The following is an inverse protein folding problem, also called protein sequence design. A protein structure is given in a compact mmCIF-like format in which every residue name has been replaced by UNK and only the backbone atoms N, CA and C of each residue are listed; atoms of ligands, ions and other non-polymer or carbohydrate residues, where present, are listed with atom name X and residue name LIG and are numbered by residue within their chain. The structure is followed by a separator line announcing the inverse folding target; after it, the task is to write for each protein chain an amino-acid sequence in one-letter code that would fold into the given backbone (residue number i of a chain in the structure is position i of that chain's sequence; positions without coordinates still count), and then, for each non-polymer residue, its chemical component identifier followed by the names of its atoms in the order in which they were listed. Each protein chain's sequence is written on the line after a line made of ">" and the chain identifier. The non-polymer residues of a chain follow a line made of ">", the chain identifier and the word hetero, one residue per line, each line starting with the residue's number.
data_IF_172715349253
#
_entry.id   IF_172715349253
#
_cell.length_a   1.000
_cell.length_b   1.000
_cell.length_c   1.000
_cell.angle_alpha   90.00
_cell.angle_beta   90.00
_cell.angle_gamma   90.00
#
_symmetry.space_group_name_H-M   'P 1'
#
loop_
_entity.id
_entity.type
_entity.pdbx_description
1 polymer ?
#
# COMPACT_ATOMS: atom_id res chain seq x y z
N UNK A 1 -2.77 53.23 9.51
CA UNK A 1 -3.29 51.82 10.33
C UNK A 1 -4.53 52.04 11.24
N UNK A 2 -5.84 52.17 11.30
CA UNK A 2 -6.68 52.64 12.55
C UNK A 2 -6.89 51.16 13.22
N UNK A 3 -6.90 51.75 14.18
CA UNK A 3 -7.35 50.06 15.41
C UNK A 3 -8.36 49.03 15.09
N UNK A 4 -9.24 49.63 13.98
CA UNK A 4 -10.27 49.02 13.46
C UNK A 4 -9.81 47.89 12.67
N UNK A 5 -8.74 47.91 11.78
CA UNK A 5 -8.10 46.92 10.62
C UNK A 5 -7.31 46.26 10.97
N UNK A 6 -7.40 46.22 12.13
CA UNK A 6 -6.28 44.77 12.88
C UNK A 6 -7.45 43.74 12.69
N UNK A 7 -6.54 42.69 11.65
CA UNK A 7 -7.45 41.48 11.21
C UNK A 7 -7.49 40.66 12.78
N UNK A 8 -6.93 40.41 14.05
CA UNK A 8 -7.92 40.50 15.28
C UNK A 8 -9.05 41.07 15.55
N UNK A 9 -9.12 41.90 15.53
CA UNK A 9 -10.16 43.02 15.91
C UNK A 9 -11.50 42.35 14.59
N UNK A 10 -11.16 41.97 12.96
CA UNK A 10 -12.00 41.45 12.24
C UNK A 10 -12.42 40.44 12.51
N UNK A 11 -11.49 39.61 13.13
CA UNK A 11 -11.53 38.02 13.87
C UNK A 11 -12.81 38.44 14.54
N UNK A 12 -12.89 39.27 15.58
CA UNK A 12 -13.17 39.19 16.55
C UNK A 12 -15.32 39.41 16.63
N UNK A 13 -14.48 40.61 15.58
CA UNK A 13 -16.26 41.08 14.35
C UNK A 13 -16.79 40.03 13.95
N UNK A 14 -16.03 39.27 13.10
CA UNK A 14 -16.40 37.89 12.47
C UNK A 14 -17.42 37.18 13.47
N UNK A 15 -16.38 36.43 14.51
CA UNK A 15 -16.96 35.66 15.57
C UNK A 15 -18.17 36.11 16.31
N UNK A 16 -18.22 37.64 16.55
CA UNK A 16 -19.71 38.27 16.84
C UNK A 16 -20.95 38.20 15.81
N UNK A 17 -20.49 37.78 14.33
CA UNK A 17 -21.54 38.04 13.74
C UNK A 17 -21.89 36.31 13.61
N UNK A 18 -21.22 35.24 13.43
CA UNK A 18 -21.23 34.46 13.73
C UNK A 18 -22.08 33.76 14.35
N UNK A 19 -21.64 34.04 16.04
CA UNK A 19 -22.97 33.91 16.75
C UNK A 19 -24.12 34.63 16.83
N UNK A 20 -24.57 35.65 16.14
CA UNK A 20 -25.66 36.25 15.73
C UNK A 20 -26.68 35.63 15.33
N UNK A 21 -27.70 35.56 15.73
CA UNK A 21 -28.61 34.54 15.41
C UNK A 21 -29.51 35.62 14.32
N UNK A 22 -29.46 36.65 14.12
CA UNK A 22 -29.84 37.99 12.90
C UNK A 22 -29.28 38.18 12.18
N UNK A 23 -28.09 37.85 11.82
CA UNK A 23 -27.16 37.79 11.17
C UNK A 23 -27.31 36.47 10.21
N UNK A 24 -27.54 35.46 10.95
CA UNK A 24 -27.64 34.21 10.02
C UNK A 24 -28.77 34.24 9.34
N UNK A 25 -29.85 34.38 9.91
CA UNK A 25 -31.48 34.34 9.43
C UNK A 25 -31.27 35.08 8.02
N UNK A 26 -30.64 36.75 8.10
CA UNK A 26 -30.52 37.62 6.96
C UNK A 26 -29.64 37.00 5.67
N UNK A 27 -28.66 36.11 6.38
CA UNK A 27 -27.45 35.28 5.43
C UNK A 27 -28.35 33.77 4.86
N UNK A 28 -28.52 33.36 5.45
CA UNK A 28 -29.51 32.05 4.61
C UNK A 28 -31.30 32.80 4.00
N UNK A 29 -31.67 33.86 4.35
CA UNK A 29 -32.88 34.79 3.17
C UNK A 29 -31.83 35.07 2.36
N UNK A 30 -31.12 36.14 2.08
CA UNK A 30 -30.17 36.25 0.91
C UNK A 30 -29.55 35.46 0.25
N UNK A 31 -28.51 34.07 0.76
CA UNK A 31 -28.95 33.10 0.23
C UNK A 31 -30.13 32.47 -0.56
N UNK A 32 -30.63 31.30 0.06
CA UNK A 32 -31.72 30.67 -0.04
C UNK A 32 -33.03 31.32 -0.70
N UNK A 33 -33.55 32.59 -0.64
CA UNK A 33 -34.54 33.34 -1.05
C UNK A 33 -34.36 33.76 -2.72
N UNK A 34 -35.39 32.94 -3.67
CA UNK A 34 -35.44 33.21 -4.91
C UNK A 34 -34.17 32.66 -5.71
N UNK A 35 -33.39 31.57 -5.53
CA UNK A 35 -32.06 30.76 -6.30
C UNK A 35 -32.96 29.33 -6.05
N UNK A 36 -33.09 28.71 -6.82
CA UNK A 36 -33.64 27.06 -7.31
C UNK A 36 -32.32 26.13 -6.83
N UNK A 37 -31.16 26.58 -7.01
CA UNK A 37 -29.80 25.90 -6.81
C UNK A 37 -28.44 26.53 -6.70
N UNK A 38 -28.32 26.57 -5.25
CA UNK A 38 -26.76 26.82 -4.61
C UNK A 38 -25.89 25.91 -4.62
N UNK A 39 -24.58 26.43 -4.98
CA UNK A 39 -23.39 25.87 -5.09
C UNK A 39 -23.04 25.27 -4.27
N UNK A 40 -22.54 24.25 -3.47
CA UNK A 40 -22.36 23.53 -2.61
C UNK A 40 -21.59 24.51 -1.40
N UNK A 41 -20.35 25.19 -2.08
CA UNK A 41 -19.62 26.25 -1.49
C UNK A 41 -20.04 27.54 -1.30
N UNK A 42 -21.92 28.01 -1.52
CA UNK A 42 -22.47 28.77 -1.13
C UNK A 42 -23.30 29.08 0.36
N UNK A 43 -23.73 27.52 -0.24
CA UNK A 43 -24.80 27.03 1.54
C UNK A 43 -24.38 27.82 2.93
N UNK A 44 -25.42 28.04 3.30
CA UNK A 44 -25.22 29.26 4.80
C UNK A 44 -24.20 27.74 5.68
N UNK A 45 -24.77 26.74 5.89
CA UNK A 45 -24.24 25.45 6.59
C UNK A 45 -22.82 25.73 6.15
N UNK A 46 -22.46 25.44 4.96
CA UNK A 46 -21.15 25.65 4.49
C UNK A 46 -19.93 26.53 4.72
N UNK A 47 -20.87 27.87 4.61
CA UNK A 47 -19.70 29.35 4.82
C UNK A 47 -20.07 29.18 6.13
N UNK A 48 -20.77 29.02 7.29
CA UNK A 48 -20.79 29.06 9.09
C UNK A 48 -19.77 27.62 9.48
N UNK A 49 -19.82 26.71 8.60
CA UNK A 49 -18.73 26.28 9.14
C UNK A 49 -17.23 26.11 8.75
N UNK A 50 -16.97 27.19 7.51
CA UNK A 50 -15.86 27.63 6.58
C UNK A 50 -14.81 28.64 7.14
N UNK A 51 -15.83 29.46 7.83
CA UNK A 51 -16.28 30.57 8.72
C UNK A 51 -15.05 30.02 10.42
N UNK A 52 -16.18 29.46 10.88
CA UNK A 52 -15.66 28.48 11.87
C UNK A 52 -14.21 27.79 11.87
N UNK A 53 -14.11 27.07 11.11
CA UNK A 53 -12.74 26.60 10.83
C UNK A 53 -11.39 27.42 10.70
N UNK A 54 -12.13 28.98 10.10
CA UNK A 54 -10.88 29.80 9.68
C UNK A 54 -10.56 30.36 11.34
N UNK A 55 -11.73 30.28 11.68
CA UNK A 55 -11.49 30.98 13.28
C UNK A 55 -10.96 30.35 14.10
N UNK A 56 -10.84 28.73 14.26
CA UNK A 56 -9.85 27.76 14.78
C UNK A 56 -8.64 27.46 14.24
N UNK A 57 -8.51 28.14 13.09
CA UNK A 57 -7.22 28.04 12.62
C UNK A 57 -5.92 28.66 13.24
N UNK A 58 -5.10 28.41 14.45
CA UNK A 58 -4.04 29.24 14.61
C UNK A 58 -3.29 29.34 13.47
N UNK A 59 -2.93 29.09 12.46
CA UNK A 59 -2.18 29.85 11.34
C UNK A 59 -2.66 31.20 10.68
N UNK A 60 -4.08 30.83 10.68
CA UNK A 60 -4.71 32.27 10.51
C UNK A 60 -4.61 33.49 11.82
N UNK A 61 -4.80 33.01 13.30
CA UNK A 61 -4.45 33.42 14.02
C UNK A 61 -3.42 34.51 14.26
N UNK A 62 -2.22 33.64 13.83
CA UNK A 62 -0.64 33.98 14.11
C UNK A 62 -0.02 34.99 12.80
N UNK A 63 -0.77 35.00 11.87
CA UNK A 63 -0.88 35.57 10.80
C UNK A 63 -0.51 37.23 11.24
N UNK A 64 -1.40 37.84 11.66
CA UNK A 64 -0.77 39.02 12.51
C UNK A 64 0.26 39.16 13.18
N UNK A 65 0.70 38.65 13.75
CA UNK A 65 1.58 38.44 14.93
C UNK A 65 2.91 38.57 14.00
N UNK A 66 3.06 37.69 12.88
CA UNK A 66 4.34 37.40 11.65
C UNK A 66 4.20 38.47 11.09
N UNK A 67 3.05 39.01 10.44
CA UNK A 67 3.17 40.57 9.61
C UNK A 67 3.98 41.32 10.35
N UNK A 68 3.46 41.57 12.03
CA UNK A 68 3.88 42.99 12.87
C UNK A 68 5.19 42.18 13.12
N UNK A 69 5.80 40.92 13.28
CA UNK A 69 7.03 40.75 13.66
C UNK A 69 8.35 41.13 12.11
N UNK A 70 7.41 40.71 11.60
CA UNK A 70 8.34 40.95 9.92
C UNK A 70 8.32 42.22 9.27
N UNK A 71 7.37 43.24 9.75
CA UNK A 71 7.54 44.55 9.74
C UNK A 71 8.88 45.57 11.00
N UNK A 72 8.57 44.69 11.73
CA UNK A 72 9.70 45.14 13.34
C UNK A 72 8.61 46.59 13.52
N UNK A 73 9.30 47.29 14.89
CA UNK A 73 8.31 48.34 15.17
C UNK A 73 8.68 49.31 14.73
N UNK A 74 8.65 49.33 13.68
CA UNK A 74 8.37 50.75 12.29
C UNK A 74 7.12 50.50 11.63
N UNK A 75 6.22 49.32 11.60
CA UNK A 75 5.42 49.05 11.03
C UNK A 75 4.03 49.52 11.88
N UNK A 76 4.05 49.51 12.91
CA UNK A 76 2.95 49.81 14.18
C UNK A 76 2.55 51.24 14.41
N UNK A 77 2.98 52.16 13.68
CA UNK A 77 3.08 53.71 13.41
C UNK A 77 2.66 54.14 14.91
N UNK A 78 3.70 53.74 15.90
CA UNK A 78 3.37 54.00 16.75
C UNK A 78 4.55 55.46 16.34
N UNK A 79 3.74 56.87 16.15
CA UNK A 79 5.32 57.53 16.43
C UNK A 79 5.93 57.34 17.62
N UNK A 80 7.12 57.45 16.83
CA UNK A 80 8.49 57.30 18.07
C UNK A 80 8.60 58.12 19.11
N UNK A 81 8.20 57.62 20.19
CA UNK A 81 7.68 58.61 21.78
C UNK A 81 9.52 58.79 22.04
N UNK A 82 10.11 59.91 22.34
CA UNK A 82 11.57 60.61 22.86
C UNK A 82 11.85 59.32 23.56
N UNK A 83 11.55 58.32 24.13
CA UNK A 83 11.81 57.37 25.33
C UNK A 83 12.36 55.79 24.23
N UNK A 84 11.20 55.67 23.04
CA UNK A 84 11.49 54.76 22.37
C UNK A 84 12.77 55.31 21.58
N UNK A 85 12.45 56.55 21.18
CA UNK A 85 13.90 56.92 20.11
C UNK A 85 15.55 56.55 20.93
N UNK A 86 15.53 56.78 22.14
CA UNK A 86 16.77 56.49 23.19
C UNK A 86 16.85 54.97 23.20
N UNK A 87 15.36 54.06 23.10
CA UNK A 87 16.44 52.78 23.44
C UNK A 87 16.52 52.26 21.89
N UNK A 88 16.29 52.81 20.88
CA UNK A 88 16.68 52.17 19.62
C UNK A 88 17.46 53.15 19.29
N UNK A 89 18.25 53.92 19.39
CA UNK A 89 19.52 54.76 19.09
C UNK A 89 20.20 53.87 20.78
N UNK A 90 20.27 53.46 21.45
CA UNK A 90 20.98 52.56 22.32
C UNK A 90 20.56 50.80 21.91
N UNK A 91 19.88 50.00 21.50
CA UNK A 91 19.90 49.07 20.69
C UNK A 91 20.97 49.48 19.43
N UNK A 92 21.11 50.62 18.79
CA UNK A 92 21.85 50.51 17.30
C UNK A 92 23.32 50.50 17.77
N UNK A 93 23.68 50.90 18.96
CA UNK A 93 24.71 51.54 19.45
C UNK A 93 25.51 50.04 19.81
N UNK A 94 24.67 49.13 20.97
CA UNK A 94 24.91 48.30 21.40
C UNK A 94 25.09 46.99 19.89
N UNK A 95 24.38 47.38 19.14
CA UNK A 95 24.30 46.40 17.85
C UNK A 95 25.87 46.18 17.08
N UNK A 96 27.05 45.24 17.39
CA UNK A 96 27.93 44.85 16.77
C UNK A 96 27.95 45.33 15.22
N UNK A 97 27.10 44.79 14.47
CA UNK A 97 27.05 44.67 12.83
C UNK A 97 26.82 46.29 12.18
N UNK A 98 26.08 47.63 12.93
CA UNK A 98 25.90 48.43 13.15
C UNK A 98 27.28 49.24 13.52
N UNK A 99 27.89 49.16 14.45
CA UNK A 99 29.28 49.85 15.05
C UNK A 99 29.92 49.10 13.74
N UNK A 100 30.26 47.72 13.22
CA UNK A 100 31.72 47.59 12.36
C UNK A 100 31.01 48.33 10.84
N UNK A 101 29.72 48.55 10.58
CA UNK A 101 29.21 49.80 9.33
C UNK A 101 30.06 50.25 8.76
N UNK A 102 30.47 51.20 9.28
CA UNK A 102 30.85 52.47 9.14
C UNK A 102 32.37 52.53 8.92
N UNK A 103 33.07 51.82 9.88
CA UNK A 103 34.50 50.92 9.45
C UNK A 103 34.63 49.67 8.02
N UNK A 104 33.42 49.18 7.83
CA UNK A 104 33.61 48.08 6.52
C UNK A 104 32.95 49.28 5.47
N UNK A 105 32.20 50.13 5.36
CA UNK A 105 31.79 50.84 4.46
C UNK A 105 33.18 51.74 4.02
N UNK A 106 33.65 52.78 5.21
CA UNK A 106 34.86 53.18 4.69
C UNK A 106 36.07 52.43 4.00
N UNK A 107 36.28 51.25 4.72
CA UNK A 107 37.32 50.97 5.01
C UNK A 107 37.74 49.69 3.25
N UNK A 108 36.42 48.59 3.52
CA UNK A 108 36.32 48.35 1.83
C UNK A 108 35.75 48.96 0.82
N UNK A 109 34.69 49.79 0.93
CA UNK A 109 34.32 50.84 0.23
C UNK A 109 35.34 52.00 -0.54
N UNK A 110 36.76 52.27 0.15
CA UNK A 110 37.75 52.56 -0.15
C UNK A 110 38.60 51.84 -0.70
N UNK A 111 38.33 50.66 -0.94
CA UNK A 111 39.19 49.36 -1.68
C UNK A 111 40.78 49.08 -1.02
N UNK A 112 40.64 49.87 0.67
CA UNK A 112 41.67 49.67 1.47
C UNK A 112 41.45 47.74 1.77
N UNK A 113 41.33 46.77 1.79
CA UNK A 113 41.64 45.28 2.38
C UNK A 113 42.37 45.48 3.69
N UNK A 114 41.51 45.45 4.37
CA UNK A 114 41.60 44.96 5.74
C UNK A 114 42.08 43.33 5.74
N UNK A 115 42.75 42.97 4.56
CA UNK A 115 43.36 41.60 4.65
C UNK A 115 44.12 41.72 5.45
N UNK A 116 44.55 40.64 6.58
CA UNK A 116 45.03 39.69 7.07
C UNK A 116 46.78 40.24 6.81
N UNK A 117 46.64 39.89 5.27
CA UNK A 117 48.17 40.67 4.53
C UNK A 117 48.75 41.75 4.67
N UNK A 118 47.53 42.94 5.54
CA UNK A 118 48.69 44.23 5.74
C UNK A 118 49.52 43.97 6.37
N UNK A 119 50.87 44.61 5.61
CA UNK A 119 52.28 44.09 5.99
C UNK A 119 52.96 44.51 7.48
N UNK A 120 52.34 45.39 8.35
CA UNK A 120 52.31 45.78 8.66
C UNK A 120 51.37 44.89 10.07
N UNK A 121 50.57 44.73 10.02
CA UNK A 121 49.75 43.34 10.69
C UNK A 121 50.90 42.03 10.68
N UNK A 122 51.42 41.99 9.89
CA UNK A 122 52.35 40.53 10.06
C UNK A 122 53.47 40.52 10.41
N UNK A 123 53.75 41.47 10.49
CA UNK A 123 55.20 42.26 11.31
C UNK A 123 54.36 42.43 12.92
N UNK A 124 53.20 42.76 12.91
CA UNK A 124 53.08 43.19 14.37
C UNK A 124 52.40 41.58 15.16
N UNK A 125 52.17 41.00 14.20
CA UNK A 125 51.97 39.19 14.27
C UNK A 125 53.23 38.88 14.67
N UNK A 126 54.55 38.75 13.98
CA UNK A 126 55.99 37.90 14.38
C UNK A 126 56.69 38.86 15.36
N UNK A 127 56.66 39.96 15.57
CA UNK A 127 56.93 40.70 16.60
C UNK A 127 56.72 39.97 17.77
N UNK A 128 55.02 39.79 18.05
CA UNK A 128 54.22 38.91 19.19
C UNK A 128 54.80 37.90 19.54
N UNK A 129 55.18 36.83 17.92
CA UNK A 129 55.62 35.74 18.14
C UNK A 129 56.63 35.55 18.60
N UNK A 130 57.73 36.33 18.36
CA UNK A 130 58.87 36.36 18.66
C UNK A 130 59.05 36.78 20.24
N UNK A 131 58.04 37.41 20.55
CA UNK A 131 57.94 38.04 22.04
C UNK A 131 57.64 37.30 23.05
N UNK A 132 56.74 36.34 22.25
CA UNK A 132 56.34 35.38 23.56
C UNK A 132 57.14 34.55 23.57
N UNK A 133 56.80 33.69 24.55
CA UNK A 133 57.84 32.75 25.00
C UNK A 133 57.24 31.20 24.93
N UNK A 134 55.40 31.32 24.52
CA UNK A 134 54.77 30.09 24.19
C UNK A 134 55.12 29.10 23.03
N UNK A 135 56.19 29.22 21.79
CA UNK A 135 56.71 28.66 21.41
C UNK A 135 58.03 28.03 21.89
N UNK A 136 58.60 28.36 22.91
CA UNK A 136 59.64 27.64 23.41
C UNK A 136 58.99 27.24 24.79
N UNK A 137 58.02 27.37 25.75
CA UNK A 137 57.50 26.55 26.34
C UNK A 137 57.27 25.29 25.62
N UNK A 138 56.31 25.23 24.41
CA UNK A 138 55.80 24.27 23.84
C UNK A 138 56.76 23.27 23.36
N UNK A 139 58.29 23.62 22.30
CA UNK A 139 59.03 22.84 22.25
C UNK A 139 60.08 22.24 23.08
N UNK A 140 60.20 22.65 24.46
CA UNK A 140 60.59 22.35 25.88
C UNK A 140 59.15 21.06 26.11
N UNK A 141 58.05 21.19 26.60
CA UNK A 141 56.89 20.76 26.97
C UNK A 141 57.46 18.93 25.91
N UNK A 142 57.16 19.44 24.53
CA UNK A 142 57.67 18.33 23.46
C UNK A 142 59.32 17.29 23.69
N UNK A 143 59.68 18.34 24.48
CA UNK A 143 61.33 17.80 24.31
C UNK A 143 61.18 17.23 25.77
N UNK A 144 60.38 17.24 27.21
CA UNK A 144 60.06 16.55 28.27
C UNK A 144 59.47 15.68 28.36
N UNK A 145 58.06 15.63 27.00
CA UNK A 145 57.30 14.02 26.63
C UNK A 145 58.58 13.57 25.50
N UNK A 146 59.19 13.92 24.97
CA UNK A 146 60.10 13.26 24.43
C UNK A 146 61.41 12.02 25.16
N UNK A 147 61.49 12.73 26.40
CA UNK A 147 62.47 12.09 27.04
C UNK A 147 61.43 10.30 27.72
N UNK A 148 61.33 9.25 26.90
CA UNK A 148 60.61 8.18 27.22
C UNK A 148 60.50 7.81 28.15
N UNK A 149 59.71 7.94 29.21
CA UNK A 149 59.51 6.95 30.24
C UNK A 149 59.31 5.85 29.05
N UNK A 150 59.94 4.66 29.91
CA UNK A 150 59.57 3.06 29.36
C UNK A 150 58.42 2.74 29.70
N UNK A 151 57.91 3.14 28.26
CA UNK A 151 56.16 2.62 28.36
C UNK A 151 55.86 0.58 28.58
N UNK A 152 57.07 0.12 28.58
CA UNK A 152 56.57 -1.22 28.55
C UNK A 152 56.00 -2.06 30.15
N UNK A 153 56.18 -0.83 31.04
CA UNK A 153 55.43 -1.78 32.20
C UNK A 153 53.91 -1.33 31.80
N UNK A 154 52.98 -2.82 32.60
CA UNK A 154 51.27 -2.51 32.34
C UNK A 154 50.76 -1.32 33.53
N UNK A 155 51.55 -0.90 33.85
CA UNK A 155 50.93 -0.14 35.37
C UNK A 155 51.25 1.24 35.09
N UNK A 156 52.54 1.70 34.24
CA UNK A 156 52.77 2.79 33.16
C UNK A 156 50.99 3.26 32.32
N UNK A 157 51.20 2.15 31.23
CA UNK A 157 49.78 2.25 30.61
C UNK A 157 48.46 2.49 31.27
N UNK A 158 48.53 1.75 32.00
CA UNK A 158 47.57 2.24 33.22
C UNK A 158 47.45 3.25 33.61
N UNK A 159 48.28 3.88 34.50
CA UNK A 159 49.00 5.55 34.94
C UNK A 159 48.12 6.31 33.48
N UNK A 160 48.47 6.24 32.63
CA UNK A 160 48.89 6.62 31.24
C UNK A 160 47.21 7.19 31.06
N UNK A 161 46.39 5.90 31.02
CA UNK A 161 44.95 5.83 30.73
C UNK A 161 44.24 6.31 31.14
N UNK A 162 44.74 6.47 32.69
CA UNK A 162 43.56 7.19 34.00
C UNK A 162 43.59 8.52 33.91
N UNK A 163 45.32 9.04 33.14
CA UNK A 163 45.40 10.69 33.12
C UNK A 163 44.47 10.89 32.18
N UNK A 164 44.42 10.55 31.06
CA UNK A 164 43.32 10.76 29.80
C UNK A 164 41.91 10.99 30.57
N UNK A 165 41.52 9.56 31.11
CA UNK A 165 39.98 9.38 31.51
C UNK A 165 39.48 10.51 32.42
N UNK A 166 40.84 11.60 33.34
CA UNK A 166 40.42 12.43 34.50
C UNK A 166 40.97 13.82 33.65
N UNK A 167 41.91 13.49 32.76
CA UNK A 167 41.43 14.94 31.89
C UNK A 167 40.27 15.96 31.47
N UNK A 168 39.93 16.73 32.91
CA UNK A 168 38.87 17.35 32.38
C UNK A 168 38.53 17.87 30.84
N UNK A 169 39.88 18.40 30.47
CA UNK A 169 40.10 19.09 29.48
C UNK A 169 39.65 18.15 28.10
N UNK A 170 39.99 16.49 27.88
CA UNK A 170 39.66 15.68 27.18
C UNK A 170 38.41 15.72 27.35
N UNK A 171 37.26 15.23 28.38
CA UNK A 171 36.51 15.10 29.24
C UNK A 171 35.39 16.06 28.29
N UNK A 172 35.30 17.58 28.13
CA UNK A 172 35.12 18.79 27.72
C UNK A 172 34.91 18.40 26.15
N UNK A 173 36.38 17.91 25.53
CA UNK A 173 36.61 17.93 24.08
C UNK A 173 35.51 16.91 23.73
N UNK A 174 35.46 15.52 24.52
CA UNK A 174 34.64 14.83 23.97
C UNK A 174 33.27 14.90 24.34
N UNK A 175 32.98 15.90 25.35
CA UNK A 175 31.35 15.99 25.04
C UNK A 175 31.40 16.99 24.49
N UNK A 176 31.75 17.95 23.28
CA UNK A 176 31.41 19.02 22.63
C UNK A 176 31.57 17.74 21.24
N UNK A 177 32.51 16.87 21.29
CA UNK A 177 32.60 16.06 20.00
C UNK A 177 31.08 15.37 19.70
N UNK A 178 30.44 14.43 20.81
CA UNK A 178 29.52 13.88 20.77
C UNK A 178 28.32 14.72 21.24
N UNK A 179 28.52 16.04 21.68
CA UNK A 179 27.05 16.77 21.50
C UNK A 179 26.61 17.01 20.16
N UNK A 180 25.13 16.48 19.88
CA UNK A 180 24.70 16.32 18.90
C UNK A 180 24.98 14.67 18.04
N UNK A 181 25.58 14.40 18.17
CA UNK A 181 25.58 12.89 17.90
C UNK A 181 25.19 11.77 19.31
N UNK A 182 23.53 11.74 19.55
CA UNK A 182 22.59 11.19 20.09
C UNK A 182 22.22 9.76 19.62
N UNK A 183 22.87 8.97 19.60
CA UNK A 183 22.21 8.00 19.25
C UNK A 183 20.93 7.43 20.04
N UNK A 184 20.03 7.81 18.98
CA UNK A 184 18.29 7.27 20.00
C UNK A 184 18.28 5.67 20.43
N UNK A 185 18.32 5.94 21.59
CA UNK A 185 18.30 4.41 22.20
C UNK A 185 17.77 3.23 21.05
N UNK A 186 18.39 2.62 20.68
CA UNK A 186 17.32 1.43 20.10
C UNK A 186 16.86 0.95 21.06
N UNK A 187 15.09 0.94 20.74
CA UNK A 187 13.85 0.91 21.05
C UNK A 187 14.09 -0.35 21.65
N UNK A 188 13.95 -0.07 23.44
CA UNK A 188 14.30 -1.21 24.05
C UNK A 188 12.83 -2.51 23.93
N UNK A 189 13.21 -3.74 24.38
CA UNK A 189 11.90 -4.64 23.85
C UNK A 189 10.44 -3.95 24.09
N UNK A 190 10.03 -3.46 25.63
CA UNK A 190 9.34 -2.42 26.33
C UNK A 190 8.42 -1.72 25.06
N UNK A 191 9.31 -0.39 24.47
CA UNK A 191 9.36 0.26 23.38
C UNK A 191 8.82 -0.22 22.79
N UNK A 192 9.11 -1.76 21.61
CA UNK A 192 8.75 -2.27 20.53
C UNK A 192 7.73 -2.76 20.93
N UNK A 193 7.30 -3.38 21.82
CA UNK A 193 5.98 -4.14 22.25
C UNK A 193 4.35 -2.80 22.19
N UNK A 194 5.21 -1.66 22.81
CA UNK A 194 3.97 -0.60 23.03
C UNK A 194 3.93 0.24 21.56
N UNK A 195 4.73 -0.27 20.36
CA UNK A 195 4.85 0.76 19.33
C UNK A 195 3.69 -0.55 18.52
N UNK A 196 3.86 -1.71 18.74
CA UNK A 196 3.20 -2.36 18.10
C UNK A 196 1.61 -2.65 18.32
N UNK A 197 1.64 -2.57 19.62
CA UNK A 197 0.31 -2.60 20.42
C UNK A 197 -0.47 -1.41 20.08
N UNK A 198 0.69 0.09 19.88
CA UNK A 198 -0.14 1.27 18.94
C UNK A 198 -0.27 0.40 17.78
N UNK A 199 0.11 0.64 16.76
CA UNK A 199 -0.45 -0.17 15.12
C UNK A 199 -1.17 -0.71 15.29
N UNK A 200 -1.60 -2.04 16.04
CA UNK A 200 -3.15 -2.99 16.03
C UNK A 200 -3.98 -1.93 16.72
N UNK A 201 -3.90 -1.18 17.93
CA UNK A 201 -5.03 0.01 18.55
C UNK A 201 -5.61 0.75 17.27
N UNK A 202 -4.57 1.02 16.52
CA UNK A 202 -4.66 2.16 15.85
C UNK A 202 -5.80 2.14 14.50
N UNK A 203 -6.63 2.60 14.71
CA UNK A 203 -7.88 3.08 13.53
C UNK A 203 -7.86 3.87 12.36
N UNK A 204 -6.72 4.14 12.42
CA UNK A 204 -6.12 4.26 10.73
C UNK A 204 -5.15 3.32 10.04
N UNK A 205 -4.40 1.92 11.17
CA UNK A 205 -4.62 1.26 10.14
C UNK A 205 -5.83 0.08 9.80
N UNK A 206 -6.72 -0.01 10.59
CA UNK A 206 -7.98 -0.60 9.92
C UNK A 206 -8.71 0.43 9.21
N UNK A 207 -8.68 1.60 8.72
CA UNK A 207 -8.95 2.23 7.98
C UNK A 207 -8.34 2.29 6.53
N UNK A 208 -7.20 1.84 6.44
CA UNK A 208 -6.00 1.69 5.59
C UNK A 208 -6.14 0.28 4.71
N UNK A 209 -6.50 -0.69 5.54
CA UNK A 209 -6.65 -2.01 5.39
C UNK A 209 -8.09 -2.27 4.66
N UNK A 210 -9.00 -1.30 5.31
CA UNK A 210 -10.49 -1.35 4.94
C UNK A 210 -10.45 -0.62 3.63
N UNK A 211 -9.31 0.31 3.07
CA UNK A 211 -9.44 0.87 1.94
C UNK A 211 -9.11 -0.27 0.86
N UNK A 212 -8.06 -0.79 1.31
CA UNK A 212 -7.37 -1.78 0.14
C UNK A 212 -8.18 -3.05 0.32
N UNK A 213 -8.63 -3.91 1.10
CA UNK A 213 -9.34 -4.82 1.05
C UNK A 213 -11.03 -4.20 0.25
N UNK A 214 -11.56 -3.04 0.19
CA UNK A 214 -12.35 -2.94 -0.70
C UNK A 214 -12.84 -2.97 -1.86
N UNK A 215 -11.82 -3.55 -2.52
CA UNK A 215 -11.74 -4.44 -4.25
C UNK A 215 -10.99 -5.54 -3.98
N UNK A 216 -10.45 -6.17 -3.13
CA UNK A 216 -9.73 -7.69 -2.82
C UNK A 216 -10.91 -8.37 -1.85
N UNK A 217 -11.73 -8.12 -1.61
CA UNK A 217 -12.89 -8.92 -1.04
C UNK A 217 -13.77 -9.81 -1.90
N UNK A 218 -13.35 -10.85 -2.67
CA UNK A 218 -14.03 -11.58 -3.65
C UNK A 218 -15.34 -12.30 -2.85
N UNK A 219 -16.17 -12.50 -3.26
CA UNK A 219 -17.25 -13.59 -2.59
C UNK A 219 -16.37 -14.82 -2.40
N UNK A 220 -16.31 -15.65 -1.73
CA UNK A 220 -15.35 -16.76 -1.25
C UNK A 220 -16.26 -17.61 -2.14
N UNK A 221 -15.84 -17.80 -3.12
CA UNK A 221 -16.52 -18.56 -4.67
C UNK A 221 -16.37 -20.08 -4.08
N UNK A 222 -15.32 -20.92 -3.73
CA UNK A 222 -15.61 -22.35 -3.04
C UNK A 222 -15.60 -22.47 -1.45
N UNK A 223 -16.46 -22.32 -0.73
CA UNK A 223 -16.97 -23.24 0.48
C UNK A 223 -16.70 -24.07 0.57
N UNK A 224 -16.52 -25.07 1.42
CA UNK A 224 -16.96 -26.40 1.07
C UNK A 224 -18.05 -26.90 0.83
N UNK A 225 -18.86 -26.36 1.43
CA UNK A 225 -20.31 -26.73 0.60
C UNK A 225 -21.12 -26.25 -0.59
N UNK A 226 -20.52 -25.36 -1.29
CA UNK A 226 -20.48 -25.13 -2.44
C UNK A 226 -19.70 -25.93 -3.35
N UNK A 227 -18.45 -26.60 -2.85
CA UNK A 227 -17.70 -27.53 -3.57
C UNK A 227 -18.27 -29.03 -3.61
N UNK A 228 -19.13 -29.88 -2.03
CA UNK A 228 -19.84 -30.56 -2.27
C UNK A 228 -20.83 -30.28 -3.31
N UNK A 229 -21.88 -29.67 -3.35
CA UNK A 229 -23.05 -28.99 -3.75
C UNK A 229 -22.68 -29.50 -5.36
N UNK A 230 -21.49 -28.85 -5.87
CA UNK A 230 -20.98 -29.11 -7.35
C UNK A 230 -20.77 -30.38 -7.77
N UNK A 231 -19.66 -31.22 -6.91
CA UNK A 231 -19.66 -32.61 -6.92
C UNK A 231 -20.38 -33.50 -7.10
N UNK A 232 -21.76 -33.19 -6.55
CA UNK A 232 -23.36 -34.00 -6.52
C UNK A 232 -23.70 -33.59 -7.34
N UNK A 233 -23.91 -32.44 -7.94
CA UNK A 233 -24.66 -32.18 -9.70
C UNK A 233 -23.59 -32.65 -10.66
N UNK A 234 -22.60 -33.01 -10.34
CA UNK A 234 -21.79 -33.66 -11.37
C UNK A 234 -21.78 -34.71 -11.38
N UNK A 235 -21.98 -35.56 -10.15
CA UNK A 235 -22.38 -36.86 -10.04
C UNK A 235 -23.77 -37.28 -10.72
N UNK A 236 -24.79 -36.71 -10.38
CA UNK A 236 -26.28 -36.74 -10.84
C UNK A 236 -26.63 -36.44 -11.90
N UNK A 237 -25.37 -35.69 -12.83
CA UNK A 237 -25.71 -35.60 -13.70
C UNK A 237 -25.92 -36.66 -15.02
N UNK A 238 -26.62 -36.62 -15.68
CA UNK A 238 -27.30 -37.55 -16.57
C UNK A 238 -26.21 -37.47 -17.58
N UNK A 239 -25.63 -36.16 -18.26
CA UNK A 239 -24.99 -35.96 -19.86
C UNK A 239 -23.84 -36.74 -18.91
N UNK A 240 -23.01 -36.24 -17.99
CA UNK A 240 -21.63 -37.20 -17.50
C UNK A 240 -21.90 -38.67 -17.48
N UNK A 241 -23.21 -38.82 -16.83
CA UNK A 241 -23.03 -40.52 -17.05
C UNK A 241 -23.02 -41.17 -18.49
N UNK A 242 -24.02 -40.30 -19.63
CA UNK A 242 -23.41 -40.87 -20.55
C UNK A 242 -22.26 -40.59 -21.53
N UNK A 243 -21.64 -39.69 -21.46
CA UNK A 243 -20.09 -39.81 -21.91
C UNK A 243 -19.04 -40.51 -21.05
N UNK A 244 -19.14 -40.73 -19.88
CA UNK A 244 -18.34 -41.81 -18.89
C UNK A 244 -18.53 -43.15 -19.68
N UNK A 245 -20.16 -43.49 -19.89
CA UNK A 245 -20.64 -44.59 -20.16
C UNK A 245 -20.25 -45.30 -21.69
N UNK A 246 -19.77 -44.20 -22.53
CA UNK A 246 -19.58 -44.19 -23.93
C UNK A 246 -21.00 -45.02 -24.77
N UNK A 247 -20.79 -44.91 -25.53
CA UNK A 247 -22.23 -45.74 -26.80
C UNK A 247 -21.75 -47.11 -26.79
N UNK A 248 -22.25 -47.79 -26.05
CA UNK A 248 -22.35 -49.70 -25.62
C UNK A 248 -22.23 -50.23 -26.97
N UNK A 249 -21.46 -51.10 -26.98
CA UNK A 249 -21.35 -51.94 -28.74
C UNK A 249 -22.50 -52.88 -28.25
N UNK A 250 -23.85 -53.23 -29.01
CA UNK A 250 -24.47 -54.29 -28.61
C UNK A 250 -23.34 -55.26 -28.65
N UNK A 251 -23.80 -56.37 -27.57
CA UNK A 251 -23.40 -57.50 -27.35
C UNK A 251 -24.02 -58.63 -28.77
N UNK A 252 -23.25 -59.22 -29.42
CA UNK A 252 -23.95 -59.61 -30.30
C UNK A 252 -24.50 -60.68 -30.20
N UNK A 253 -24.19 -61.62 -29.37
CA UNK A 253 -24.86 -63.18 -28.82
C UNK A 253 -25.50 -63.43 -27.57
N UNK A 254 -26.86 -63.14 -26.80
CA UNK A 254 -27.28 -62.97 -25.80
C UNK A 254 -26.88 -64.85 -25.96
N UNK A 255 -27.29 -65.16 -24.26
CA UNK A 255 -27.35 -66.62 -24.41
C UNK A 255 -28.31 -67.46 -24.87
N UNK A 256 -29.67 -66.70 -24.40
CA UNK A 256 -31.10 -66.76 -25.16
C UNK A 256 -30.80 -66.74 -26.61
N UNK A 257 -30.55 -65.62 -27.17
CA UNK A 257 -30.02 -65.79 -28.74
C UNK A 257 -29.37 -67.24 -29.22
N UNK A 258 -28.57 -67.86 -28.28
CA UNK A 258 -27.66 -68.98 -29.05
C UNK A 258 -28.42 -70.29 -28.84
N UNK A 259 -29.78 -70.08 -27.39
CA UNK A 259 -30.64 -71.31 -27.50
C UNK A 259 -31.61 -71.37 -28.24
N UNK A 260 -32.62 -69.85 -29.06
CA UNK A 260 -33.02 -70.15 -30.12
C UNK A 260 -32.54 -70.38 -31.38
N UNK A 261 -31.03 -70.11 -31.72
CA UNK A 261 -30.21 -70.69 -33.10
C UNK A 261 -30.34 -72.17 -32.64
N UNK A 262 -29.75 -72.98 -31.75
CA UNK A 262 -30.02 -74.46 -31.72
C UNK A 262 -30.93 -75.07 -31.91
N UNK A 263 -31.97 -74.30 -30.75
CA UNK A 263 -32.95 -74.82 -31.88
C UNK A 263 -33.66 -74.62 -32.68
N UNK A 264 -34.02 -73.73 -33.67
CA UNK A 264 -34.07 -73.50 -34.77
C UNK A 264 -33.25 -74.29 -35.64
N UNK A 265 -32.41 -74.62 -35.87
CA UNK A 265 -31.23 -75.65 -36.01
C UNK A 265 -31.88 -77.46 -35.56
N UNK A 266 -31.99 -77.43 -34.53
CA UNK A 266 -32.50 -78.82 -34.12
C UNK A 266 -34.19 -79.12 -35.05
N UNK A 267 -34.67 -77.77 -34.88
CA UNK A 267 -36.29 -77.80 -35.74
C UNK A 267 -36.04 -77.93 -37.36
N UNK A 268 -35.33 -77.64 -38.07
CA UNK A 268 -34.41 -77.21 -39.57
C UNK A 268 -34.27 -79.15 -39.97
N UNK A 269 -33.19 -79.92 -38.55
CA UNK A 269 -32.24 -80.56 -39.35
C UNK A 269 -34.06 -82.23 -38.69
N UNK A 270 -34.88 -82.04 -38.36
CA UNK A 270 -36.13 -82.74 -38.17
C UNK A 270 -37.04 -82.49 -39.17
N UNK A 271 -37.13 -81.34 -39.90
CA UNK A 271 -37.96 -80.98 -40.76
C UNK A 271 -37.21 -81.58 -42.01
N UNK A 272 -35.75 -81.43 -41.93
CA UNK A 272 -35.17 -82.27 -43.45
C UNK A 272 -35.21 -83.75 -43.48
N UNK A 273 -35.58 -84.53 -42.14
CA UNK A 273 -35.14 -85.57 -42.39
C UNK A 273 -36.48 -86.46 -42.55
N UNK A 274 -37.90 -85.79 -42.28
CA UNK A 274 -39.24 -85.87 -42.25
C UNK A 274 -39.40 -85.67 -43.88
N UNK A 275 -38.43 -84.51 -44.78
CA UNK A 275 -39.01 -84.55 -46.29
C UNK A 275 -37.94 -85.50 -46.40
N UNK A 276 -36.81 -86.18 -46.19
CA UNK A 276 -36.41 -87.27 -46.60
C UNK A 276 -36.54 -88.51 -46.55
N UNK A 277 -37.73 -89.33 -45.86
CA UNK A 277 -38.26 -90.51 -45.24
C UNK A 277 -39.67 -89.60 -46.71
N UNK A 278 -40.70 -88.71 -46.18
CA UNK A 278 -41.70 -89.02 -47.31
C UNK A 278 -41.30 -88.78 -48.54
N UNK A 279 -39.53 -88.25 -49.26
CA UNK A 279 -39.71 -88.44 -50.23
C UNK A 279 -39.83 -89.85 -50.75
N UNK A 280 -38.45 -90.66 -49.83
CA UNK A 280 -38.38 -92.37 -49.94
C UNK A 280 -39.41 -93.00 -50.47
N UNK A 281 -41.09 -92.24 -49.50
CA UNK A 281 -41.59 -93.42 -49.66
C UNK A 281 -42.83 -92.94 -50.96
N UNK A 282 -42.52 -91.95 -51.63
CA UNK A 282 -43.14 -91.47 -52.88
C UNK A 282 -42.53 -92.45 -53.58
N UNK A 283 -40.77 -91.98 -53.42
CA UNK A 283 -40.11 -92.64 -54.48
C UNK A 283 -40.50 -94.14 -54.48
N UNK A 284 -40.56 -94.96 -53.40
CA UNK A 284 -41.07 -96.13 -53.09
C UNK A 284 -42.43 -96.72 -54.12
N UNK A 285 -43.34 -95.57 -54.16
CA UNK A 285 -44.98 -96.16 -54.79
C UNK A 285 -44.63 -95.64 -56.27
N UNK A 286 -43.99 -94.59 -56.47
CA UNK A 286 -43.19 -94.55 -58.28
C UNK A 286 -44.61 -93.85 -58.71
N UNK A 287 -45.12 -93.08 -58.50
CA UNK A 287 -45.83 -92.02 -58.63
C UNK A 287 -45.65 -90.46 -59.11
N UNK A 288 -45.47 -90.28 -60.47
CA UNK A 288 -44.87 -89.09 -61.26
C UNK A 288 -45.43 -87.71 -60.67
N UNK A 289 -46.52 -87.98 -60.43
CA UNK A 289 -47.25 -86.52 -60.43
C UNK A 289 -47.29 -85.78 -59.07
N UNK A 290 -47.48 -86.64 -57.71
CA UNK A 290 -47.43 -86.39 -56.54
C UNK A 290 -45.78 -85.81 -56.31
N UNK A 291 -45.05 -86.07 -56.88
CA UNK A 291 -43.23 -85.90 -57.07
C UNK A 291 -43.33 -84.29 -57.42
N UNK A 292 -44.03 -84.31 -58.18
CA UNK A 292 -43.96 -82.53 -58.86
C UNK A 292 -44.47 -81.42 -58.21
N UNK A 293 -45.86 -81.97 -57.91
CA UNK A 293 -46.91 -81.54 -56.46
C UNK A 293 -45.74 -80.92 -55.51
N UNK A 294 -44.95 -81.96 -55.13
CA UNK A 294 -44.10 -81.46 -53.22
C UNK A 294 -43.16 -80.95 -53.58
N UNK A 295 -42.39 -81.12 -55.09
CA UNK A 295 -41.18 -80.04 -55.16
C UNK A 295 -41.49 -78.42 -55.70
N UNK A 296 -43.01 -78.25 -56.38
CA UNK A 296 -43.65 -77.22 -56.49
C UNK A 296 -44.17 -76.47 -55.35
N UNK A 297 -44.35 -76.90 -54.27
CA UNK A 297 -44.91 -76.27 -52.89
C UNK A 297 -43.40 -76.25 -51.77
N UNK A 298 -42.27 -77.02 -52.36
CA UNK A 298 -41.10 -76.97 -51.67
C UNK A 298 -41.06 -75.47 -52.01
N UNK A 299 -40.91 -75.03 -53.34
CA UNK A 299 -40.24 -73.75 -53.76
C UNK A 299 -41.05 -72.60 -53.33
N UNK A 300 -42.30 -73.20 -52.94
CA UNK A 300 -43.18 -71.57 -52.60
C UNK A 300 -43.28 -71.50 -51.48
N UNK A 301 -42.84 -72.76 -50.05
CA UNK A 301 -42.72 -72.47 -48.73
C UNK A 301 -41.38 -72.10 -48.44
N UNK A 302 -39.94 -72.13 -49.07
CA UNK A 302 -38.42 -71.51 -49.05
C UNK A 302 -38.62 -70.33 -49.06
N UNK A 303 -39.54 -70.03 -50.42
CA UNK A 303 -40.10 -67.99 -50.14
C UNK A 303 -40.48 -67.23 -49.16
N UNK A 304 -40.75 -68.00 -48.05
CA UNK A 304 -41.82 -67.60 -46.88
C UNK A 304 -41.13 -67.47 -45.31
N UNK A 305 -40.54 -67.84 -45.31
CA UNK A 305 -39.13 -67.64 -44.12
C UNK A 305 -38.64 -66.33 -43.92
N UNK A 306 -39.36 -65.43 -43.21
CA UNK A 306 -39.34 -64.19 -43.14
C UNK A 306 -37.60 -64.19 -42.61
N UNK A 307 -36.71 -63.94 -43.50
CA UNK A 307 -35.97 -63.00 -43.00
C UNK A 307 -35.79 -61.98 -41.89
N UNK A 308 -35.36 -62.03 -40.59
CA UNK A 308 -36.20 -60.88 -40.33
C UNK A 308 -35.55 -59.92 -40.34
N UNK A 309 -35.99 -58.42 -40.50
CA UNK A 309 -35.47 -57.43 -40.79
C UNK A 309 -34.78 -56.99 -39.34
N UNK A 310 -33.19 -56.99 -39.13
CA UNK A 310 -32.78 -56.22 -38.15
C UNK A 310 -33.54 -54.73 -37.82
N UNK A 311 -34.18 -54.58 -36.96
CA UNK A 311 -34.77 -53.15 -36.63
C UNK A 311 -33.51 -51.89 -36.74
N UNK A 312 -33.93 -50.94 -37.43
CA UNK A 312 -33.52 -49.93 -37.55
C UNK A 312 -32.78 -49.20 -35.87
N UNK A 313 -31.46 -48.93 -35.97
CA UNK A 313 -31.06 -48.67 -34.79
C UNK A 313 -31.30 -46.84 -34.65
N UNK A 314 -32.45 -46.20 -34.34
CA UNK A 314 -33.09 -44.81 -34.31
C UNK A 314 -31.53 -44.25 -33.21
N UNK A 315 -30.94 -42.90 -34.42
CA UNK A 315 -30.11 -42.18 -33.44
C UNK A 315 -30.97 -41.38 -32.50
N UNK A 316 -30.62 -41.72 -31.25
CA UNK A 316 -31.23 -40.80 -30.06
C UNK A 316 -30.12 -39.65 -30.13
N UNK A 317 -30.45 -38.63 -29.94
CA UNK A 317 -29.88 -37.26 -29.71
C UNK A 317 -29.89 -37.01 -28.17
#
# INVERSE_FOLDING_TARGET
>A
MEFGDTQTYQVFRKAQKIQSEKEYRRDFEETVKGKALLEADQTPGYLTARNASILLSEKEYRKDLEEVKGRGLSGLGLEETPELLRVKKASQILNQKEYRRDLETEIVGKGMELSADVLEMQRAKRASEIQSQVSYKQTEQLRQNSYGTLTDTPELLHASYLKDVYSQKKYKDEAERLRGHYSLLSDTPEMERVRDNQRHISSLRYSWDSKLMRGLMGTVTETPEIVLARENTRKISDVRYREEVGSGTAVVDTPEMERVRRNQENISSVSRELERMVLLVLVRRNDPVLLKQLKTQRMTCLAVLPVSPLLPVSPVR
#
